data_IF_126766493638
#
_entry.id   IF_126766493638
#
_cell.length_a   1.000
_cell.length_b   1.000
_cell.length_c   1.000
_cell.angle_alpha   90.00
_cell.angle_beta   90.00
_cell.angle_gamma   90.00
#
_symmetry.space_group_name_H-M   'P 1'
#
loop_
_entity.id
_entity.type
_entity.pdbx_description
1 polymer ?
#
# COMPACT_ATOMS: atom_id res chain seq x y z
N UNK A 1 2.80 -22.58 -12.42
CA UNK A 1 4.17 -22.57 -12.47
C UNK A 1 4.54 -20.93 -12.18
N UNK A 2 5.34 -20.45 -11.35
CA UNK A 2 5.62 -18.78 -11.18
C UNK A 2 7.32 -18.62 -11.23
N UNK A 3 7.72 -17.72 -11.71
CA UNK A 3 8.71 -17.68 -12.32
C UNK A 3 9.16 -16.81 -11.13
N UNK A 4 10.21 -16.84 -10.27
CA UNK A 4 10.54 -16.60 -9.11
C UNK A 4 11.46 -14.91 -9.74
N UNK A 5 11.10 -13.96 -10.00
CA UNK A 5 11.79 -12.60 -10.13
C UNK A 5 12.78 -12.28 -9.21
N UNK A 6 13.71 -12.29 -8.94
CA UNK A 6 15.04 -11.61 -8.07
C UNK A 6 15.34 -10.46 -8.11
N UNK A 7 14.08 -10.01 -8.60
CA UNK A 7 14.63 -8.08 -8.99
C UNK A 7 13.93 -7.64 -7.58
N UNK A 8 14.49 -6.86 -6.84
CA UNK A 8 14.78 -6.36 -5.90
C UNK A 8 13.71 -7.00 -4.44
N UNK A 9 14.71 -7.59 -3.48
CA UNK A 9 14.61 -8.12 -2.02
C UNK A 9 15.40 -6.90 -1.54
N UNK A 10 14.24 -5.77 -0.93
CA UNK A 10 14.75 -4.68 0.02
C UNK A 10 14.38 -5.93 1.46
N UNK A 11 15.35 -5.71 1.96
CA UNK A 11 15.83 -6.32 3.18
C UNK A 11 14.77 -4.96 4.29
N UNK A 12 14.46 -4.02 3.86
CA UNK A 12 13.67 -2.97 4.29
C UNK A 12 12.08 -3.12 4.21
N UNK A 13 11.33 -3.73 5.49
CA UNK A 13 9.79 -3.62 5.03
C UNK A 13 9.51 -2.01 4.14
N UNK A 14 8.97 -2.23 3.13
CA UNK A 14 8.51 -0.86 2.07
C UNK A 14 7.10 -1.07 1.94
N UNK A 15 6.22 0.43 1.99
CA UNK A 15 5.04 0.22 2.09
C UNK A 15 5.34 1.37 0.40
N UNK A 16 4.09 1.15 -0.69
CA UNK A 16 3.93 2.00 -1.54
C UNK A 16 2.63 2.59 -1.69
N UNK A 17 2.69 4.07 -0.95
CA UNK A 17 1.78 4.93 -0.91
C UNK A 17 1.68 5.75 -2.20
N UNK A 18 0.50 6.23 -3.23
CA UNK A 18 0.32 6.59 -4.33
C UNK A 18 -0.03 7.82 -3.23
N UNK A 19 0.62 8.97 -4.78
CA UNK A 19 1.04 10.76 -3.90
C UNK A 19 -0.08 11.31 -3.29
N UNK A 20 -1.61 11.32 -4.06
CA UNK A 20 -2.90 11.33 -3.54
C UNK A 20 -3.22 11.29 -2.48
N UNK A 21 -3.10 9.81 -2.20
CA UNK A 21 -3.30 9.35 -0.31
C UNK A 21 -2.22 9.73 0.16
N UNK A 22 -0.94 10.13 -0.12
CA UNK A 22 0.08 10.64 0.90
C UNK A 22 -0.08 12.10 1.54
N UNK A 23 -1.08 12.68 0.29
CA UNK A 23 -1.20 14.22 0.03
C UNK A 23 -2.22 14.11 1.46
N UNK A 24 -2.95 13.16 1.06
CA UNK A 24 -4.41 13.00 2.08
C UNK A 24 -3.79 12.78 3.33
N UNK A 25 -2.88 11.96 3.50
CA UNK A 25 -2.65 11.13 4.90
C UNK A 25 -1.46 12.73 5.67
N UNK A 26 -1.69 13.58 5.10
CA UNK A 26 -1.12 14.76 4.87
C UNK A 26 0.81 14.74 5.51
N UNK A 27 1.37 13.51 4.60
CA UNK A 27 2.63 13.69 4.26
C UNK A 27 3.35 14.69 3.41
N UNK A 28 4.52 15.40 4.27
CA UNK A 28 5.11 16.66 2.94
C UNK A 28 5.31 16.12 2.04
N UNK A 29 5.15 16.91 0.68
CA UNK A 29 5.39 16.37 -0.68
C UNK A 29 6.48 17.35 -0.80
N UNK A 30 7.15 18.08 0.02
CA UNK A 30 7.92 18.92 -0.53
C UNK A 30 9.53 18.56 -0.65
N UNK A 31 10.42 18.90 -1.87
CA UNK A 31 11.42 18.21 -1.97
C UNK A 31 11.92 17.27 -1.61
N UNK A 32 10.82 16.06 -1.89
CA UNK A 32 11.03 14.58 -2.13
C UNK A 32 12.54 14.02 -2.55
N UNK A 33 12.83 13.24 -1.80
CA UNK A 33 13.86 12.95 -2.71
C UNK A 33 13.73 11.69 -3.63
N UNK A 34 13.88 11.69 -4.89
CA UNK A 34 14.04 10.82 -5.72
C UNK A 34 15.09 9.65 -5.72
N UNK A 35 15.20 8.25 -6.04
CA UNK A 35 15.72 7.06 -6.20
C UNK A 35 15.07 6.66 -7.25
N UNK A 36 16.25 5.90 -7.89
CA UNK A 36 16.30 4.98 -9.17
C UNK A 36 16.04 4.10 -9.34
N UNK A 37 14.71 3.08 -9.24
CA UNK A 37 14.60 1.46 -8.60
C UNK A 37 15.06 1.13 -10.45
N UNK A 38 15.68 0.17 -10.51
CA UNK A 38 16.16 -0.43 -11.97
C UNK A 38 15.23 -1.94 -11.65
N UNK A 39 14.04 -1.56 -12.57
CA UNK A 39 13.00 -2.82 -13.09
C UNK A 39 13.69 -3.32 -14.87
N UNK A 40 12.54 -4.37 -15.18
CA UNK A 40 13.29 -4.79 -16.34
C UNK A 40 13.20 -3.94 -17.16
N UNK A 41 14.59 -3.92 -17.72
CA UNK A 41 14.42 -2.50 -18.77
C UNK A 41 13.94 -1.70 -19.13
N UNK A 42 13.66 -1.13 -17.52
CA UNK A 42 13.97 0.61 -17.47
C UNK A 42 14.18 1.08 -16.19
N UNK A 43 14.37 2.41 -15.47
CA UNK A 43 14.56 2.50 -14.48
C UNK A 43 13.22 3.67 -14.11
N UNK A 44 12.69 3.25 -12.46
CA UNK A 44 11.64 4.40 -12.46
C UNK A 44 11.96 4.47 -11.01
N UNK A 45 11.33 6.23 -11.35
CA UNK A 45 11.70 6.93 -10.27
C UNK A 45 10.61 6.99 -8.97
N UNK A 46 11.20 6.78 -7.90
CA UNK A 46 10.45 6.67 -6.59
C UNK A 46 10.90 8.06 -5.73
N UNK A 47 9.64 8.65 -5.33
CA UNK A 47 9.69 9.57 -4.29
C UNK A 47 9.98 8.52 -2.70
N UNK A 48 11.31 9.11 -1.84
CA UNK A 48 11.21 8.60 -0.53
C UNK A 48 10.15 9.74 0.43
N UNK A 49 9.28 9.14 0.50
CA UNK A 49 8.35 9.77 1.92
C UNK A 49 8.24 9.89 3.54
N UNK A 50 9.00 9.02 3.75
CA UNK A 50 10.15 9.18 4.95
C UNK A 50 9.78 7.74 5.55
N UNK A 51 9.86 7.81 7.12
CA UNK A 51 9.15 6.20 7.61
C UNK A 51 8.03 6.17 7.91
N UNK A 52 7.26 5.47 8.51
CA UNK A 52 5.81 5.26 8.95
C UNK A 52 5.58 4.33 9.97
N UNK A 53 4.51 4.00 10.47
CA UNK A 53 4.35 2.79 11.39
C UNK A 53 3.05 2.35 10.75
N UNK A 54 3.15 0.71 10.64
CA UNK A 54 2.10 0.11 9.54
C UNK A 54 1.54 -1.37 10.81
N UNK A 55 0.60 -1.07 10.76
CA UNK A 55 -0.12 -2.83 11.53
C UNK A 55 -1.21 -2.96 10.63
N UNK A 56 -1.70 -4.08 10.63
CA UNK A 56 -3.25 -4.46 10.04
C UNK A 56 -3.74 -4.77 10.95
N UNK A 57 -4.92 -4.26 10.77
CA UNK A 57 -6.21 -4.10 11.86
C UNK A 57 -7.26 -4.62 11.22
N UNK A 58 -7.90 -5.96 12.14
CA UNK A 58 -8.93 -7.04 11.64
C UNK A 58 -10.10 -6.75 12.58
N UNK A 59 -11.14 -7.53 12.37
CA UNK A 59 -12.30 -7.32 13.39
C UNK A 59 -11.84 -7.83 14.90
N UNK A 60 -11.20 -8.75 14.82
CA UNK A 60 -10.48 -9.75 16.07
C UNK A 60 -9.55 -9.61 16.66
N UNK A 61 -8.33 -8.96 15.90
CA UNK A 61 -7.07 -9.26 16.30
C UNK A 61 -6.64 -7.77 15.34
N UNK A 62 -5.78 -7.63 15.76
CA UNK A 62 -4.31 -6.51 15.04
C UNK A 62 -2.64 -6.95 15.11
N UNK A 63 -2.09 -6.49 14.08
CA UNK A 63 -0.54 -6.78 13.96
C UNK A 63 0.09 -6.45 15.37
N UNK A 64 1.00 -6.00 15.65
CA UNK A 64 2.41 -5.40 15.95
C UNK A 64 2.73 -4.37 15.47
N UNK A 65 2.85 -3.38 15.27
CA UNK A 65 3.26 -1.84 14.58
C UNK A 65 4.36 -2.18 14.08
N UNK A 66 4.64 -2.03 12.77
CA UNK A 66 5.88 -2.16 11.77
C UNK A 66 6.70 -0.95 11.24
N UNK A 67 7.88 -0.67 11.65
CA UNK A 67 8.27 0.63 11.01
C UNK A 67 8.55 0.21 9.44
N UNK A 68 7.76 0.91 8.68
CA UNK A 68 8.20 0.71 7.16
C UNK A 68 8.65 1.58 6.55
N UNK A 69 9.64 1.92 5.49
CA UNK A 69 9.71 3.01 4.71
C UNK A 69 8.57 3.14 3.41
N UNK A 70 8.03 4.59 3.74
CA UNK A 70 7.25 4.77 3.02
C UNK A 70 7.61 5.38 1.41
N UNK A 71 6.97 4.70 0.59
CA UNK A 71 7.74 5.17 -1.28
C UNK A 71 6.61 5.81 -1.67
N UNK A 72 6.09 6.28 -3.00
CA UNK A 72 5.94 6.36 -4.02
C UNK A 72 6.27 6.44 -5.44
N UNK A 73 5.96 5.98 -5.84
CA UNK A 73 5.98 5.87 -7.82
C UNK A 73 4.96 6.74 -8.70
N UNK A 74 6.03 7.29 -9.05
CA UNK A 74 4.92 8.19 -9.98
C UNK A 74 4.10 7.22 -11.36
N UNK A 75 2.37 7.43 -11.26
CA UNK A 75 1.41 6.93 -12.05
C UNK A 75 1.07 5.45 -11.34
N UNK A 76 1.19 5.31 -10.41
CA UNK A 76 0.94 4.01 -9.51
C UNK A 76 -0.18 4.78 -8.33
N UNK A 77 -1.02 3.43 -8.60
CA UNK A 77 -2.55 4.19 -7.85
C UNK A 77 -3.13 3.40 -7.08
N UNK A 78 -2.36 2.52 -6.31
CA UNK A 78 -2.63 1.43 -5.50
C UNK A 78 -1.42 1.19 -4.09
N UNK A 79 -2.22 0.97 -3.04
CA UNK A 79 -1.35 1.00 -2.29
C UNK A 79 -0.39 -0.24 -2.22
N UNK A 80 1.11 -0.34 -2.27
CA UNK A 80 1.34 -2.08 -2.52
C UNK A 80 1.81 -2.04 -0.91
N UNK A 81 2.29 -3.60 -0.69
CA UNK A 81 2.78 -3.75 0.55
C UNK A 81 3.97 -5.00 0.24
N UNK A 82 5.35 -4.41 0.49
CA UNK A 82 6.69 -5.26 -0.06
C UNK A 82 6.37 -6.51 1.23
N UNK A 83 7.18 -7.20 0.48
CA UNK A 83 7.44 -8.95 1.17
C UNK A 83 7.67 -8.65 2.32
N UNK A 84 8.69 -8.24 2.82
CA UNK A 84 9.26 -7.89 4.07
C UNK A 84 8.51 -7.71 5.10
N UNK A 85 6.93 -6.65 4.53
CA UNK A 85 6.65 -6.01 5.12
C UNK A 85 5.56 -6.44 5.63
N UNK A 86 4.91 -7.59 4.73
CA UNK A 86 4.15 -8.74 4.85
C UNK A 86 4.23 -9.80 5.72
N UNK A 87 5.92 -10.18 5.90
CA UNK A 87 6.62 -11.22 6.66
C UNK A 87 6.59 -10.32 8.39
N UNK A 88 7.30 -8.91 8.44
CA UNK A 88 7.03 -9.07 9.67
C UNK A 88 5.40 -7.95 10.39
N UNK A 89 4.77 -7.60 9.10
CA UNK A 89 2.99 -7.95 10.10
C UNK A 89 2.34 -9.46 10.23
N UNK A 90 3.40 -10.43 10.12
CA UNK A 90 2.97 -11.64 9.92
C UNK A 90 1.53 -12.22 9.35
N UNK A 91 1.34 -12.14 8.18
CA UNK A 91 0.65 -12.07 7.44
C UNK A 91 0.61 -12.94 6.09
N UNK A 92 0.19 -14.21 6.07
CA UNK A 92 0.50 -15.08 5.10
C UNK A 92 -0.80 -15.18 3.82
N UNK A 93 0.10 -15.19 2.42
CA UNK A 93 -0.89 -14.65 1.59
C UNK A 93 -1.20 -16.59 1.03
N UNK A 94 -2.82 -16.42 1.28
CA UNK A 94 -2.99 -17.87 0.72
C UNK A 94 -3.83 -18.43 -0.38
N UNK A 95 -4.61 -17.02 -1.02
CA UNK A 95 -4.86 -17.19 -2.36
C UNK A 95 -5.07 -15.79 -3.20
N UNK A 96 -3.69 -15.17 -3.51
CA UNK A 96 -3.38 -13.64 -3.99
C UNK A 96 -4.40 -13.41 -5.10
N UNK A 97 -5.21 -13.91 -6.16
CA UNK A 97 -5.94 -13.75 -7.16
C UNK A 97 -7.39 -13.88 -6.58
N UNK A 98 -7.59 -14.10 -5.06
CA UNK A 98 -9.05 -14.31 -4.51
C UNK A 98 -8.63 -13.16 -3.50
N UNK A 99 -7.69 -12.71 -2.85
CA UNK A 99 -7.61 -11.88 -2.01
C UNK A 99 -7.55 -12.58 -0.83
N UNK A 100 -7.15 -13.98 -0.40
CA UNK A 100 -7.29 -14.74 0.53
C UNK A 100 -5.95 -14.72 1.26
N UNK A 101 -5.60 -14.18 2.62
CA UNK A 101 -4.97 -14.09 3.22
C UNK A 101 -5.22 -14.85 5.36
N UNK A 102 -4.25 -14.84 5.76
CA UNK A 102 -4.85 -15.42 7.54
C UNK A 102 -3.53 -14.43 8.13
N UNK A 103 -3.31 -14.15 9.42
CA UNK A 103 -2.30 -13.83 10.09
C UNK A 103 -1.35 -15.37 10.35
N UNK A 104 -0.19 -15.43 10.64
CA UNK A 104 0.80 -16.11 11.25
C UNK A 104 0.48 -17.26 12.07
N UNK A 105 0.47 -18.32 11.51
CA UNK A 105 0.20 -19.53 12.72
C UNK A 105 -1.47 -20.04 12.86
N UNK A 106 -2.34 -18.63 11.81
CA UNK A 106 -3.94 -18.95 12.00
C UNK A 106 -4.62 -19.95 11.02
N UNK A 107 -5.67 -20.76 11.26
CA UNK A 107 -6.31 -21.19 10.26
C UNK A 107 -7.27 -20.47 9.43
N UNK A 108 -7.98 -19.24 10.10
CA UNK A 108 -8.59 -18.74 9.72
C UNK A 108 -8.07 -17.65 8.58
N UNK A 109 -8.73 -18.40 7.33
CA UNK A 109 -9.06 -17.15 6.42
C UNK A 109 -9.71 -15.96 6.25
N UNK A 110 -9.35 -14.64 5.69
CA UNK A 110 -9.72 -13.69 5.62
C UNK A 110 -9.66 -13.05 4.28
N UNK A 111 -10.70 -12.11 3.66
CA UNK A 111 -10.30 -11.20 2.64
C UNK A 111 -9.77 -10.30 2.35
N UNK A 112 -8.66 -9.56 2.03
CA UNK A 112 -8.30 -8.59 1.57
C UNK A 112 -9.86 -7.97 0.99
N UNK A 113 -10.10 -6.31 1.49
CA UNK A 113 -10.68 -5.74 1.04
C UNK A 113 -10.37 -5.18 -0.88
N UNK A 114 -10.85 -4.46 -1.46
CA UNK A 114 -10.90 -4.42 -3.13
C UNK A 114 -9.66 -3.13 -2.61
N UNK A 115 -8.74 -3.01 -3.70
CA UNK A 115 -7.67 -2.34 -3.99
C UNK A 115 -8.52 -0.94 -4.27
N UNK A 116 -7.90 0.12 -3.43
CA UNK A 116 -8.95 1.83 -2.98
C UNK A 116 -7.69 2.31 -4.22
N UNK A 117 -8.37 2.28 -5.12
CA UNK A 117 -7.76 3.09 -6.80
C UNK A 117 -7.46 5.24 -6.02
N UNK A 118 -6.68 5.14 -5.91
CA UNK A 118 -6.44 6.61 -5.67
C UNK A 118 -6.28 7.26 -6.76
N UNK A 119 -7.39 7.54 -7.55
CA UNK A 119 -7.25 8.45 -8.82
C UNK A 119 -7.75 9.80 -8.43
N UNK A 120 -7.76 11.00 -9.18
CA UNK A 120 -8.47 12.30 -9.18
C UNK A 120 -9.90 12.66 -9.48
N UNK A 121 -10.23 11.42 -10.33
CA UNK A 121 -11.74 11.12 -11.07
C UNK A 121 -13.06 10.83 -9.54
N UNK A 122 -12.03 10.29 -8.66
CA UNK A 122 -12.59 10.19 -7.19
C UNK A 122 -13.62 11.16 -6.45
N UNK A 123 -13.13 12.26 -7.34
CA UNK A 123 -13.79 14.00 -6.46
C UNK A 123 -15.20 14.05 -7.04
N UNK A 124 -15.09 13.23 -8.26
CA UNK A 124 -16.48 13.79 -9.15
C UNK A 124 -17.88 13.27 -9.06
N UNK A 125 -17.16 11.90 -8.22
CA UNK A 125 -18.35 10.67 -7.80
C UNK A 125 -18.98 11.50 -6.40
N UNK A 126 -18.31 11.83 -5.38
CA UNK A 126 -18.23 11.82 -4.26
C UNK A 126 -18.49 13.23 -3.22
N UNK A 127 -18.65 14.36 -4.85
CA UNK A 127 -19.01 16.03 -4.33
C UNK A 127 -20.29 16.07 -5.41
N UNK A 128 -21.43 15.19 -4.91
CA UNK A 128 -22.98 15.96 -5.45
C UNK A 128 -23.99 15.39 -4.97
N UNK A 129 -24.01 15.17 -3.54
CA UNK A 129 -25.26 14.66 -2.99
C UNK A 129 -25.35 15.19 -1.64
N UNK A 130 -25.07 16.83 -1.61
CA UNK A 130 -26.09 17.55 -0.85
C UNK A 130 -26.14 18.81 -1.17
N UNK A 131 -27.48 18.76 -1.76
CA UNK A 131 -28.71 19.72 -1.86
C UNK A 131 -29.87 19.32 -1.32
N UNK A 132 -30.09 18.92 -0.50
CA UNK A 132 -32.07 18.54 -0.03
C UNK A 132 -32.37 19.55 0.91
N UNK A 133 -33.01 20.40 0.59
CA UNK A 133 -33.98 21.03 1.57
C UNK A 133 -33.85 21.25 3.61
N UNK A 134 -33.90 22.59 4.01
CA UNK A 134 -34.42 23.06 5.06
C UNK A 134 -34.14 24.39 5.31
N UNK A 135 -34.53 25.62 4.75
CA UNK A 135 -35.65 26.52 5.79
C UNK A 135 -35.74 27.84 4.69
#
# INVERSE_FOLDING_TARGET
MALVNSGYESDVPEIHIPLLLARRLGFSLEHLRAEHYRVVGSEVATYVLGYVEVKVVAEDRESEWVRARAVSVPGEWEVLIGDALIEELGIEIVKPKSGLWRFTGEERLRRSERAEYWTERLKLITGDLHDEFQH
#
